data_IF_448931459455
#
_entry.id   IF_448931459455
#
_cell.length_a   1.000
_cell.length_b   1.000
_cell.length_c   1.000
_cell.angle_alpha   90.00
_cell.angle_beta   90.00
_cell.angle_gamma   90.00
#
_symmetry.space_group_name_H-M   'P 1'
#
loop_
_entity.id
_entity.type
_entity.pdbx_description
1 polymer ?
#
# COMPACT_ATOMS: atom_id res chain seq x y z
N UNK A 1 -15.10 14.20 10.74
CA UNK A 1 -14.32 13.59 9.65
C UNK A 1 -13.41 13.74 9.07
N UNK A 2 -12.31 12.60 8.67
CA UNK A 2 -10.65 12.48 8.57
C UNK A 2 -10.51 12.96 7.25
N UNK A 3 -10.19 14.09 6.77
CA UNK A 3 -10.23 14.17 5.10
C UNK A 3 -8.60 15.30 5.28
N UNK A 4 -8.30 14.23 4.56
CA UNK A 4 -6.71 15.61 4.37
C UNK A 4 -6.85 16.18 3.80
N UNK A 5 -6.03 17.62 4.04
CA UNK A 5 -6.48 19.05 4.16
C UNK A 5 -5.58 19.91 2.84
N UNK A 6 -5.60 20.29 1.74
CA UNK A 6 -4.83 20.88 1.51
C UNK A 6 -3.93 22.16 1.77
N UNK A 7 -2.47 21.44 2.16
CA UNK A 7 -1.24 22.60 2.41
C UNK A 7 0.40 21.36 2.67
N UNK A 8 1.56 22.04 3.16
CA UNK A 8 2.43 21.51 3.03
C UNK A 8 2.67 20.48 4.44
N UNK A 9 1.57 20.69 5.69
CA UNK A 9 1.32 19.46 6.13
C UNK A 9 0.61 18.20 5.94
N UNK A 10 0.21 18.10 4.66
CA UNK A 10 -0.76 17.42 4.35
C UNK A 10 -0.15 15.44 4.30
N UNK A 11 1.20 15.54 3.94
CA UNK A 11 2.19 14.16 3.87
C UNK A 11 1.85 13.53 5.23
N UNK A 12 1.82 14.87 6.81
CA UNK A 12 2.22 14.49 7.81
C UNK A 12 0.32 13.84 8.22
N UNK A 13 -0.59 14.94 8.14
CA UNK A 13 -1.85 14.20 7.97
C UNK A 13 -2.01 13.33 7.41
N UNK A 14 -1.81 12.69 6.44
CA UNK A 14 -1.62 11.47 5.23
C UNK A 14 -1.48 10.48 6.58
N UNK A 15 -0.09 10.46 6.89
CA UNK A 15 0.42 9.40 8.44
C UNK A 15 -0.46 9.42 9.54
N UNK A 16 -0.61 10.46 10.19
CA UNK A 16 -1.58 10.46 10.71
C UNK A 16 -2.92 9.95 10.97
N UNK A 17 -3.48 9.82 9.65
CA UNK A 17 -4.84 9.49 9.23
C UNK A 17 -4.45 8.13 9.11
N UNK A 18 -3.57 7.70 8.63
CA UNK A 18 -3.17 6.21 8.10
C UNK A 18 -3.12 5.51 9.06
N UNK A 19 -2.00 5.98 9.96
CA UNK A 19 -2.25 5.15 11.39
C UNK A 19 -3.15 5.63 12.12
N UNK A 20 -3.95 6.07 11.95
CA UNK A 20 -5.60 6.14 13.02
C UNK A 20 -6.20 5.15 12.82
N UNK A 21 -6.46 4.85 11.66
CA UNK A 21 -7.40 3.87 10.15
C UNK A 21 -6.49 2.67 10.87
N UNK A 22 -5.76 2.33 10.73
CA UNK A 22 -5.02 1.15 10.79
C UNK A 22 -5.24 0.47 12.10
N UNK A 23 -5.10 1.31 13.51
CA UNK A 23 -5.45 1.20 14.75
C UNK A 23 -6.67 0.54 14.93
N UNK A 24 -8.03 0.61 14.04
CA UNK A 24 -8.92 0.11 14.45
C UNK A 24 -9.62 -1.03 13.26
N UNK A 25 -8.66 -1.35 12.62
CA UNK A 25 -8.81 -2.58 11.85
C UNK A 25 -9.37 -3.54 12.69
N UNK A 26 -8.41 -4.14 13.97
CA UNK A 26 -8.43 -5.20 14.46
C UNK A 26 -9.81 -5.34 15.26
N UNK A 27 -10.50 -4.42 15.68
CA UNK A 27 -12.07 -4.31 16.30
C UNK A 27 -13.05 -4.07 15.10
N UNK A 28 -12.80 -3.80 14.04
CA UNK A 28 -13.75 -3.55 12.85
C UNK A 28 -13.59 -5.07 12.19
N UNK A 29 -12.70 -5.68 11.86
CA UNK A 29 -12.32 -7.33 11.93
C UNK A 29 -13.36 -7.90 12.79
N UNK A 30 -13.47 -7.67 14.39
CA UNK A 30 -13.71 -9.08 14.90
C UNK A 30 -15.25 -8.64 14.46
N UNK A 31 -15.83 -7.49 14.31
CA UNK A 31 -17.36 -6.65 14.15
C UNK A 31 -18.23 -7.46 13.07
N UNK A 32 -17.30 -7.57 11.58
CA UNK A 32 -17.51 -8.16 10.69
C UNK A 32 -17.74 -9.67 10.16
N UNK A 33 -17.03 -10.16 10.92
CA UNK A 33 -16.92 -11.75 11.04
C UNK A 33 -15.84 -12.42 10.25
N UNK A 34 -15.55 -13.41 9.63
CA UNK A 34 -14.46 -13.73 9.28
C UNK A 34 -14.76 -13.88 8.03
N UNK A 35 -16.17 -14.21 7.41
CA UNK A 35 -16.83 -14.60 5.76
C UNK A 35 -16.81 -13.70 4.94
N UNK A 36 -16.50 -12.07 5.01
CA UNK A 36 -17.12 -11.17 4.24
C UNK A 36 -16.16 -10.01 3.76
N UNK A 37 -15.45 -10.33 2.50
CA UNK A 37 -14.14 -9.55 2.20
C UNK A 37 -12.99 -9.30 2.76
N UNK A 38 -12.16 -9.93 2.59
CA UNK A 38 -10.44 -10.34 3.20
C UNK A 38 -9.66 -8.91 2.84
N UNK A 39 -10.29 -8.07 2.33
CA UNK A 39 -9.32 -7.24 1.63
C UNK A 39 -10.43 -5.90 1.81
N UNK A 40 -11.37 -5.94 2.52
CA UNK A 40 -12.23 -4.95 2.69
C UNK A 40 -11.82 -3.37 3.77
N UNK A 41 -11.09 -2.60 4.21
CA UNK A 41 -10.46 -1.68 4.49
C UNK A 41 -12.12 -0.67 4.50
N UNK A 42 -12.52 -0.50 5.99
CA UNK A 42 -13.62 0.39 6.45
C UNK A 42 -13.24 1.76 6.29
N UNK A 43 -13.77 2.89 5.81
CA UNK A 43 -13.28 4.14 5.85
C UNK A 43 -11.54 4.51 5.29
N UNK A 44 -11.71 3.75 3.55
CA UNK A 44 -10.60 4.17 2.63
C UNK A 44 -11.11 5.13 2.55
N UNK A 45 -12.04 5.43 2.04
CA UNK A 45 -12.80 6.52 1.11
C UNK A 45 -12.90 7.77 2.00
N UNK A 46 -12.32 7.87 3.37
CA UNK A 46 -12.45 9.21 3.82
C UNK A 46 -11.14 9.87 3.79
N UNK A 47 -9.77 8.49 3.57
CA UNK A 47 -8.34 8.97 2.70
C UNK A 47 -8.61 10.03 1.77
N UNK A 48 -9.17 9.90 1.18
CA UNK A 48 -9.53 10.63 -0.53
C UNK A 48 -9.84 9.35 -1.89
N UNK A 49 -9.83 9.66 -2.69
CA UNK A 49 -9.16 8.92 -3.88
C UNK A 49 -8.63 8.89 -5.04
N UNK A 50 -7.27 9.26 -4.17
CA UNK A 50 -5.88 9.01 -4.47
C UNK A 50 -5.48 10.38 -5.86
N UNK A 51 -6.45 10.96 -6.23
CA UNK A 51 -5.84 11.72 -7.02
C UNK A 51 -4.67 12.66 -7.35
N UNK A 52 -4.69 13.03 -5.99
CA UNK A 52 -3.19 14.21 -5.19
C UNK A 52 -2.22 13.00 -4.39
N UNK A 53 -1.07 13.57 -4.21
CA UNK A 53 -0.40 13.05 -3.87
C UNK A 53 -0.46 11.93 -2.30
N UNK A 54 -0.95 12.95 -1.50
CA UNK A 54 -1.20 12.94 0.17
C UNK A 54 -2.40 11.90 0.15
N UNK A 55 -3.51 12.28 -0.79
CA UNK A 55 -4.25 10.64 -0.65
C UNK A 55 -3.55 9.47 -0.74
N UNK A 56 -3.30 9.61 -2.12
CA UNK A 56 -2.56 8.21 -2.83
C UNK A 56 -1.34 7.92 -1.45
N UNK A 57 -0.67 8.45 -0.90
CA UNK A 57 0.20 8.23 0.23
C UNK A 57 -0.63 7.54 1.23
N UNK A 58 -1.70 8.60 2.08
CA UNK A 58 -2.42 8.04 3.12
C UNK A 58 -3.03 6.50 3.02
N UNK A 59 -3.60 6.36 1.48
CA UNK A 59 -4.22 5.40 1.05
C UNK A 59 -3.43 4.04 1.24
N UNK A 60 -2.20 4.26 0.25
CA UNK A 60 -1.30 3.29 0.34
C UNK A 60 -0.94 2.95 1.59
N UNK A 61 -0.52 3.67 2.33
CA UNK A 61 0.23 3.37 4.26
C UNK A 61 -0.84 2.90 5.23
N UNK A 62 -2.25 3.58 5.29
CA UNK A 62 -3.24 2.94 5.47
C UNK A 62 -3.52 1.17 5.44
N UNK A 63 -3.42 0.74 3.97
CA UNK A 63 -3.23 -0.75 3.14
C UNK A 63 -2.06 -1.30 4.07
N UNK A 64 -1.23 -0.81 3.84
CA UNK A 64 0.30 -1.76 4.40
C UNK A 64 -0.07 -1.59 5.48
N UNK A 65 -0.49 -1.00 6.85
CA UNK A 65 -0.44 -1.01 7.92
C UNK A 65 -1.45 -1.71 8.38
N UNK A 66 -2.76 -1.74 7.96
CA UNK A 66 -3.86 -2.81 7.79
C UNK A 66 -3.76 -4.19 7.90
N UNK A 67 -2.50 -4.48 6.92
CA UNK A 67 -2.27 -5.73 6.41
C UNK A 67 -1.11 -6.11 6.07
N UNK A 68 -0.03 -5.31 7.46
CA UNK A 68 1.26 -5.89 7.22
C UNK A 68 1.78 -7.54 6.51
N UNK A 69 2.87 -6.95 5.89
CA UNK A 69 3.31 -8.18 5.62
C UNK A 69 2.34 -9.49 4.91
N UNK A 70 1.53 -8.70 4.05
CA UNK A 70 0.39 -9.25 3.75
C UNK A 70 -0.22 -8.99 2.09
N UNK A 71 -0.21 -9.94 0.82
CA UNK A 71 -1.03 -9.78 -0.21
C UNK A 71 -2.27 -8.77 -0.50
N UNK A 72 -2.98 -9.03 1.04
CA UNK A 72 -4.06 -8.44 1.11
C UNK A 72 -3.54 -6.68 1.56
N UNK A 73 -2.81 -6.14 1.53
CA UNK A 73 -2.55 -4.93 1.37
C UNK A 73 -2.70 -4.43 0.20
N UNK A 74 -1.95 -4.86 -0.91
CA UNK A 74 -2.10 -4.76 -2.11
C UNK A 74 -3.09 -4.85 -2.71
N UNK A 75 -3.83 -5.79 -2.42
CA UNK A 75 -5.44 -5.52 -3.11
C UNK A 75 -6.30 -4.98 -2.52
N UNK A 76 -5.97 -4.50 -1.17
CA UNK A 76 -7.58 -3.27 -0.34
C UNK A 76 -7.22 -2.14 -0.92
N UNK A 77 -5.64 -1.62 -1.66
CA UNK A 77 -5.36 -0.41 -2.47
C UNK A 77 -5.93 -0.63 -3.21
N UNK A 78 -5.32 -2.19 -4.51
CA UNK A 78 -5.93 -2.15 -5.76
C UNK A 78 -7.49 -2.04 -5.98
N UNK A 79 -8.25 -2.09 -5.46
CA UNK A 79 -9.92 -2.15 -5.20
C UNK A 79 -10.54 -1.12 -4.39
N UNK A 80 -9.52 0.17 -4.35
CA UNK A 80 -10.53 1.00 -3.50
C UNK A 80 -10.81 1.95 -4.82
N UNK A 81 -12.01 2.81 -4.37
CA UNK A 81 -12.97 3.01 -5.57
C UNK A 81 -12.28 4.15 -6.70
N UNK A 82 -10.67 5.00 -6.66
CA UNK A 82 -10.40 6.11 -6.79
C UNK A 82 -9.48 5.55 -7.93
N UNK A 83 -8.15 5.90 -7.92
CA UNK A 83 -7.10 6.29 -8.70
C UNK A 83 -6.29 4.91 -8.22
N UNK A 84 -6.31 4.20 -8.54
CA UNK A 84 -5.87 2.76 -7.67
C UNK A 84 -4.64 2.33 -8.43
N UNK A 85 -4.05 2.50 -8.99
CA UNK A 85 -2.64 1.95 -9.52
C UNK A 85 -1.46 2.86 -8.91
N UNK A 86 -1.64 4.25 -8.69
CA UNK A 86 -0.52 4.78 -7.70
C UNK A 86 -0.79 4.06 -6.21
N UNK A 87 -1.72 4.15 -5.82
CA UNK A 87 -1.87 3.89 -4.38
C UNK A 87 -1.35 2.28 -4.29
N UNK A 88 -1.73 1.02 -5.30
CA UNK A 88 -1.39 -0.79 -5.28
C UNK A 88 0.35 -0.06 -5.22
N UNK A 89 0.85 0.54 -6.34
CA UNK A 89 1.92 0.63 -6.20
C UNK A 89 2.95 0.91 -5.46
N UNK A 90 3.04 2.25 -4.29
CA UNK A 90 3.30 2.53 -3.57
C UNK A 90 3.06 1.74 -2.11
N UNK A 91 1.83 1.08 -2.01
CA UNK A 91 1.47 -0.01 -0.96
C UNK A 91 2.10 -1.06 -1.34
N UNK A 92 2.36 -1.64 -2.52
CA UNK A 92 3.34 -3.01 -2.89
C UNK A 92 4.53 -2.61 -2.53
N UNK A 93 5.37 -1.36 -2.66
CA UNK A 93 6.68 -1.01 -2.34
C UNK A 93 7.12 -1.24 -0.64
N UNK A 94 5.96 -0.41 -0.05
CA UNK A 94 6.03 -0.27 1.13
C UNK A 94 6.09 -2.37 2.08
N UNK A 95 5.21 -2.85 1.48
CA UNK A 95 4.98 -4.30 1.79
C UNK A 95 6.37 -4.96 1.57
N UNK A 96 6.70 -4.86 0.47
CA UNK A 96 7.94 -5.46 0.10
C UNK A 96 9.54 -5.15 0.57
N UNK A 97 9.18 -4.05 1.07
CA UNK A 97 10.19 -3.21 1.75
C UNK A 97 10.47 -3.78 3.20
N UNK A 98 8.96 -4.34 3.71
CA UNK A 98 9.16 -4.72 5.20
C UNK A 98 9.24 -6.43 5.45
N UNK A 99 8.61 -6.88 4.44
CA UNK A 99 8.64 -8.16 4.29
C UNK A 99 9.64 -9.22 3.32
N UNK A 100 9.97 -8.35 2.87
CA UNK A 100 11.12 -8.61 1.44
C UNK A 100 10.31 -9.69 0.45
N UNK A 101 10.87 -9.30 -0.92
CA UNK A 101 10.43 -9.67 -2.24
C UNK A 101 9.94 -10.73 -2.75
N UNK A 102 10.10 -11.68 -1.23
CA UNK A 102 9.52 -13.19 -1.28
C UNK A 102 7.98 -13.12 -0.99
N UNK A 103 7.32 -11.97 -0.73
CA UNK A 103 5.76 -11.79 -0.12
C UNK A 103 5.28 -11.52 -1.47
N UNK A 104 5.72 -11.19 -2.90
CA UNK A 104 4.76 -10.61 -4.03
C UNK A 104 4.29 -12.40 -4.37
N UNK A 105 3.39 -12.24 -4.54
CA UNK A 105 2.72 -13.82 -5.25
C UNK A 105 3.17 -14.04 -6.59
N UNK A 106 3.84 -15.45 -6.77
CA UNK A 106 4.07 -15.78 -7.69
C UNK A 106 3.26 -15.68 -9.40
N UNK A 107 2.40 -15.62 -8.79
CA UNK A 107 0.68 -16.37 -9.94
C UNK A 107 0.95 -14.56 -10.30
N UNK A 108 0.96 -13.34 -9.61
CA UNK A 108 1.26 -11.89 -9.94
C UNK A 108 1.80 -11.51 -11.32
N UNK A 109 3.42 -11.87 -10.64
CA UNK A 109 4.02 -12.11 -12.31
C UNK A 109 4.27 -12.99 -12.86
N UNK A 110 3.41 -14.04 -13.33
CA UNK A 110 2.80 -15.02 -14.62
C UNK A 110 2.58 -13.75 -15.73
N UNK A 111 2.16 -12.95 -15.42
CA UNK A 111 1.28 -12.04 -16.26
C UNK A 111 1.46 -10.45 -16.01
N UNK A 112 3.07 -10.37 -15.28
CA UNK A 112 3.21 -8.90 -15.44
C UNK A 112 3.98 -8.78 -17.04
N UNK A 113 3.89 -7.49 -17.45
CA UNK A 113 4.39 -7.01 -18.50
C UNK A 113 5.75 -6.86 -18.43
N UNK A 114 6.63 -6.77 -19.33
CA UNK A 114 7.43 -6.29 -19.43
C UNK A 114 8.61 -6.90 -17.68
N UNK A 115 8.73 -8.13 -17.26
CA UNK A 115 8.78 -8.71 -16.12
C UNK A 115 10.26 -9.07 -16.16
N UNK A 116 10.58 -9.41 -17.10
CA UNK A 116 12.38 -9.42 -17.54
C UNK A 116 13.00 -8.00 -17.04
N UNK A 117 12.27 -7.05 -17.74
CA UNK A 117 13.42 -5.64 -17.67
C UNK A 117 13.19 -5.42 -16.55
N UNK A 118 12.14 -5.46 -15.75
CA UNK A 118 11.89 -4.91 -14.53
C UNK A 118 12.75 -5.63 -13.61
N UNK A 119 12.71 -6.88 -13.37
CA UNK A 119 14.09 -7.28 -12.76
C UNK A 119 14.99 -7.07 -13.10
N UNK A 120 15.40 -6.81 -14.45
CA UNK A 120 17.14 -6.76 -14.73
C UNK A 120 17.22 -5.26 -14.31
N UNK A 121 16.39 -4.05 -14.13
CA UNK A 121 16.09 -2.82 -13.47
C UNK A 121 16.52 -2.72 -12.03
N UNK A 122 15.97 -3.85 -11.45
CA UNK A 122 15.65 -4.19 -10.01
C UNK A 122 16.93 -4.44 -9.54
N UNK A 123 17.58 -5.65 -10.31
CA UNK A 123 19.15 -6.12 -9.63
C UNK A 123 19.53 -5.26 -10.11
N UNK A 124 19.99 -4.20 -11.28
CA UNK A 124 21.13 -3.11 -11.30
C UNK A 124 20.96 -2.45 -10.37
N UNK A 125 19.67 -1.72 -9.91
CA UNK A 125 19.66 -1.17 -8.48
C UNK A 125 19.93 -1.12 -7.72
N UNK A 126 19.74 -2.93 -7.19
CA UNK A 126 20.52 -3.27 -6.13
C UNK A 126 22.39 -3.36 -6.18
N UNK A 127 22.38 -4.25 -7.12
CA UNK A 127 24.02 -3.90 -7.25
C UNK A 127 24.65 -2.34 -7.17
N UNK A 128 24.13 -0.80 -7.80
CA UNK A 128 24.27 -0.17 -7.41
C UNK A 128 24.42 0.32 -5.85
N UNK A 129 23.58 0.27 -5.63
CA UNK A 129 22.59 0.63 -4.18
C UNK A 129 23.79 -0.26 -2.70
N UNK A 130 24.35 -0.98 -3.13
CA UNK A 130 25.63 -1.92 -2.32
C UNK A 130 26.55 -1.62 -2.99
N UNK A 131 26.83 -1.62 -3.90
CA UNK A 131 28.63 -1.19 -4.57
C UNK A 131 29.34 -0.23 -4.26
N UNK A 132 28.58 0.96 -3.44
CA UNK A 132 29.49 2.04 -2.44
C UNK A 132 29.88 1.67 -1.13
N UNK A 133 29.46 0.92 -0.78
CA UNK A 133 29.51 0.35 1.16
C UNK A 133 30.42 -0.84 1.32
N UNK A 134 31.72 -1.70 -0.08
CA UNK A 134 32.20 -2.46 0.22
C UNK A 134 33.63 -1.86 0.15
#
# INVERSE_FOLDING_TARGET
MLRVKENADEVYDAIVAAEKAAAKVPALRKKAGADDWWYYLPGLETLGEGFVAEETLAIALYCALAYSGSRYAVLAALNHGGDSDSTAGICAQLVTAEAGRNRIPEEWLEHLECRDIIIDMADRLEKISFAEKS
#
